data_IF_992382518520
#
_entry.id   IF_992382518520
#
_cell.length_a   1.000
_cell.length_b   1.000
_cell.length_c   1.000
_cell.angle_alpha   90.00
_cell.angle_beta   90.00
_cell.angle_gamma   90.00
#
_symmetry.space_group_name_H-M   'P 1'
#
loop_
_entity.id
_entity.type
_entity.pdbx_description
1 polymer ?
#
# COMPACT_ATOMS: atom_id res chain seq x y z
N UNK A 1 31.81 -64.12 21.10
CA UNK A 1 32.13 -62.49 20.89
C UNK A 1 30.85 -61.73 20.54
N UNK A 2 30.39 -61.23 21.08
CA UNK A 2 28.58 -60.50 21.14
C UNK A 2 29.49 -58.93 20.60
N UNK A 3 29.14 -58.53 19.09
CA UNK A 3 29.39 -56.94 18.86
C UNK A 3 27.87 -56.59 18.61
N UNK A 4 27.97 -55.52 20.27
CA UNK A 4 26.92 -54.43 20.19
C UNK A 4 26.92 -53.37 19.52
N UNK A 5 26.25 -53.01 18.28
CA UNK A 5 26.48 -52.00 17.19
C UNK A 5 25.30 -51.24 18.05
N UNK A 6 26.14 -49.83 18.71
CA UNK A 6 25.72 -48.48 18.83
C UNK A 6 24.64 -47.60 18.34
N UNK A 7 23.80 -47.49 17.21
CA UNK A 7 22.74 -46.75 17.09
C UNK A 7 23.00 -45.04 17.58
N UNK A 8 23.83 -44.42 16.94
CA UNK A 8 23.48 -42.83 17.31
C UNK A 8 22.59 -42.33 16.79
N UNK A 9 21.19 -41.82 17.23
CA UNK A 9 20.16 -41.27 16.44
C UNK A 9 20.56 -39.56 16.51
N UNK A 10 21.22 -39.36 15.32
CA UNK A 10 21.28 -37.36 15.34
C UNK A 10 20.04 -37.29 14.95
N UNK A 11 19.61 -36.26 16.23
CA UNK A 11 18.06 -35.86 16.25
C UNK A 11 18.15 -34.32 15.48
N UNK A 12 18.34 -34.27 13.85
CA UNK A 12 18.11 -33.06 13.75
C UNK A 12 17.15 -31.95 13.82
N UNK A 13 17.20 -31.01 15.14
CA UNK A 13 16.49 -29.84 15.61
C UNK A 13 16.17 -29.17 13.77
N UNK A 14 14.87 -28.69 13.33
CA UNK A 14 14.75 -28.58 12.15
C UNK A 14 14.34 -27.27 12.89
N UNK A 15 14.86 -26.41 12.75
CA UNK A 15 14.95 -24.66 13.13
C UNK A 15 13.80 -24.31 11.70
N UNK A 16 12.80 -24.60 12.02
CA UNK A 16 11.71 -23.98 11.32
C UNK A 16 12.03 -22.59 11.00
N UNK A 17 12.51 -21.62 10.45
CA UNK A 17 12.79 -20.36 10.15
C UNK A 17 11.21 -19.96 9.13
N UNK A 18 9.96 -19.32 10.20
CA UNK A 18 8.94 -19.19 9.84
C UNK A 18 9.27 -17.81 9.05
N UNK A 19 9.17 -17.59 7.81
CA UNK A 19 9.29 -15.92 6.65
C UNK A 19 7.27 -15.54 7.27
N UNK A 20 8.05 -14.58 8.05
CA UNK A 20 7.08 -13.16 8.38
C UNK A 20 6.20 -12.76 7.14
N UNK A 21 4.91 -13.23 7.45
CA UNK A 21 3.66 -12.56 6.24
C UNK A 21 3.65 -11.20 6.36
N UNK A 22 4.45 -10.71 5.65
CA UNK A 22 4.75 -9.21 5.25
C UNK A 22 3.08 -9.01 4.76
N UNK A 23 2.24 -7.37 5.76
CA UNK A 23 1.29 -6.73 4.79
C UNK A 23 1.80 -5.44 3.87
N UNK A 24 1.59 -4.89 2.69
CA UNK A 24 2.14 -4.22 2.21
C UNK A 24 1.11 -3.18 1.75
N UNK A 25 1.22 -2.11 2.33
CA UNK A 25 0.82 -1.00 1.83
C UNK A 25 1.08 0.19 1.26
N UNK A 26 0.05 0.05 -0.23
CA UNK A 26 0.79 0.96 -1.11
C UNK A 26 0.04 2.42 -1.07
N UNK A 27 0.67 3.10 -0.64
CA UNK A 27 0.10 4.47 -0.16
C UNK A 27 0.40 5.71 -1.85
N UNK A 28 -0.68 6.22 -1.84
CA UNK A 28 -0.28 8.17 -2.70
C UNK A 28 -1.02 8.62 -3.19
N UNK A 29 -0.94 10.00 -2.88
CA UNK A 29 -2.09 10.65 -3.61
C UNK A 29 -2.71 11.12 -5.03
N UNK A 30 -4.24 11.54 -4.66
CA UNK A 30 -4.74 11.57 -6.31
C UNK A 30 -3.37 12.18 -7.11
N UNK A 31 -3.63 12.04 -8.52
CA UNK A 31 -2.80 12.60 -9.42
C UNK A 31 -2.96 13.60 -9.57
N UNK A 32 -2.59 14.68 -10.83
CA UNK A 32 -2.77 16.18 -10.84
C UNK A 32 -4.34 16.33 -11.43
N UNK A 33 -4.92 17.11 -10.85
CA UNK A 33 -6.47 17.50 -11.24
C UNK A 33 -6.43 18.58 -12.03
N UNK A 34 -7.77 19.28 -12.77
CA UNK A 34 -8.07 20.25 -13.31
C UNK A 34 -8.20 21.37 -12.58
N UNK A 35 -8.10 23.17 -12.48
CA UNK A 35 -7.86 23.74 -12.06
C UNK A 35 -9.36 24.50 -12.69
N UNK A 36 -10.09 24.22 -12.53
CA UNK A 36 -11.81 24.26 -12.90
C UNK A 36 -12.48 25.37 -12.05
N UNK A 37 -12.01 25.18 -11.04
CA UNK A 37 -12.96 26.41 -9.92
C UNK A 37 -13.74 25.27 -9.08
N UNK A 38 -14.01 24.03 -9.64
CA UNK A 38 -14.98 23.18 -9.20
C UNK A 38 -14.71 22.48 -7.77
N UNK A 39 -15.89 21.59 -6.66
CA UNK A 39 -15.63 20.94 -5.82
C UNK A 39 -14.61 19.90 -5.97
N UNK A 40 -15.34 19.23 -6.88
CA UNK A 40 -14.60 17.87 -7.38
C UNK A 40 -13.67 17.35 -8.67
N UNK A 41 -12.86 18.31 -9.23
CA UNK A 41 -12.11 18.51 -10.46
C UNK A 41 -12.24 16.81 -10.44
N UNK A 42 -11.95 16.72 -12.11
CA UNK A 42 -11.22 15.91 -12.80
C UNK A 42 -10.24 15.83 -13.05
N UNK A 43 -9.42 14.80 -13.36
CA UNK A 43 -8.50 14.66 -13.58
C UNK A 43 -7.61 15.30 -14.90
N UNK A 44 -6.26 16.74 -14.59
CA UNK A 44 -5.61 16.80 -15.71
C UNK A 44 -5.26 15.81 -16.83
N UNK A 45 -5.04 16.48 -17.71
CA UNK A 45 -4.10 15.54 -19.26
C UNK A 45 -3.06 15.02 -18.56
N UNK A 46 -2.09 15.42 -17.95
CA UNK A 46 -0.82 15.41 -16.77
C UNK A 46 -1.38 14.08 -15.58
N UNK A 47 -2.50 14.61 -14.93
CA UNK A 47 -3.15 13.73 -14.02
C UNK A 47 -3.21 12.20 -14.63
N UNK A 48 -4.12 11.93 -16.06
CA UNK A 48 -4.41 10.79 -16.72
C UNK A 48 -3.21 10.13 -17.14
N UNK A 49 -1.99 10.37 -17.28
CA UNK A 49 -0.68 9.94 -17.60
C UNK A 49 0.09 9.50 -16.65
N UNK A 50 -0.36 10.06 -15.32
CA UNK A 50 0.22 9.24 -14.15
C UNK A 50 -0.25 8.53 -13.69
N UNK A 51 -2.24 8.43 -13.90
CA UNK A 51 -2.60 6.89 -13.75
C UNK A 51 -2.41 6.20 -14.28
N UNK A 52 -2.29 6.20 -15.91
CA UNK A 52 -1.35 5.37 -16.78
C UNK A 52 -0.38 4.65 -16.35
N UNK A 53 0.65 5.61 -15.79
CA UNK A 53 2.20 5.16 -15.45
C UNK A 53 1.53 4.43 -14.21
N UNK A 54 0.73 4.51 -13.03
CA UNK A 54 1.04 4.12 -11.71
C UNK A 54 0.64 2.06 -12.56
N UNK A 55 -0.24 2.10 -13.80
CA UNK A 55 -0.35 1.12 -14.13
C UNK A 55 0.81 0.30 -14.75
N UNK A 56 1.66 1.30 -14.95
CA UNK A 56 3.20 0.45 -15.71
C UNK A 56 3.96 -0.04 -14.39
N UNK A 57 4.22 0.78 -13.59
CA UNK A 57 4.77 0.69 -12.12
C UNK A 57 4.22 0.02 -11.36
N UNK A 58 3.18 -1.17 -11.54
CA UNK A 58 2.62 -1.84 -10.21
C UNK A 58 2.40 -3.14 -11.27
N UNK A 59 2.54 -3.02 -12.89
CA UNK A 59 2.23 -3.96 -13.54
C UNK A 59 2.21 -5.25 -13.19
N UNK A 60 3.73 -5.85 -12.78
CA UNK A 60 4.12 -6.85 -11.94
C UNK A 60 3.59 -7.27 -10.61
N UNK A 61 3.06 -6.40 -9.76
CA UNK A 61 2.67 -6.53 -8.47
C UNK A 61 1.60 -7.16 -8.60
N UNK A 62 1.48 -7.81 -7.48
CA UNK A 62 -0.43 -8.52 -6.72
C UNK A 62 -0.35 -7.80 -6.25
N UNK A 63 -1.64 -7.57 -6.33
CA UNK A 63 -2.50 -6.18 -5.88
C UNK A 63 -4.15 -7.50 -5.44
N UNK A 64 -4.40 -6.98 -4.10
CA UNK A 64 -5.41 -7.75 -3.25
C UNK A 64 -6.35 -7.15 -3.66
N UNK A 65 -6.29 -5.42 -3.24
CA UNK A 65 -7.35 -4.56 -3.20
C UNK A 65 -6.77 -3.40 -3.19
N UNK A 66 -8.17 -2.51 -3.86
CA UNK A 66 -7.52 -1.11 -4.03
C UNK A 66 -8.62 -0.40 -3.48
N UNK A 67 -8.40 1.11 -2.73
CA UNK A 67 -9.25 2.10 -1.90
C UNK A 67 -8.77 2.87 -2.29
N UNK A 68 -9.96 3.62 -2.39
CA UNK A 68 -9.62 5.43 -2.73
C UNK A 68 -10.24 6.01 -1.75
N UNK A 69 -10.91 7.34 -1.21
CA UNK A 69 -11.79 8.22 -0.96
C UNK A 69 -12.81 9.01 -1.79
N UNK A 70 -13.68 9.28 -1.84
CA UNK A 70 -15.32 8.69 -2.51
C UNK A 70 -14.96 10.55 -3.70
N UNK A 71 -13.62 10.87 -3.49
CA UNK A 71 -13.31 12.11 -4.45
C UNK A 71 -13.24 12.10 -6.40
N UNK A 72 -13.72 12.08 -7.19
CA UNK A 72 -13.36 11.81 -8.12
C UNK A 72 -11.94 12.08 -8.57
N UNK A 73 -11.10 12.69 -8.05
CA UNK A 73 -9.68 12.93 -8.63
C UNK A 73 -9.12 11.68 -7.50
N UNK A 74 -9.42 11.15 -6.82
CA UNK A 74 -8.77 10.13 -6.11
C UNK A 74 -9.10 8.61 -6.80
N UNK A 75 -10.69 8.22 -6.97
CA UNK A 75 -11.07 7.26 -7.93
C UNK A 75 -10.49 7.58 -9.18
N UNK A 76 -10.40 8.22 -9.98
CA UNK A 76 -10.01 8.78 -11.24
C UNK A 76 -8.48 8.09 -11.44
N UNK A 77 -7.90 8.49 -10.45
CA UNK A 77 -6.31 7.74 -10.27
C UNK A 77 -6.29 6.70 -9.94
N UNK A 78 -6.98 6.18 -9.68
CA UNK A 78 -6.61 4.31 -9.10
C UNK A 78 -7.48 3.43 -10.13
N UNK A 79 -8.73 3.96 -10.79
CA UNK A 79 -9.11 3.15 -11.60
C UNK A 79 -8.46 2.38 -12.94
N UNK A 80 -7.52 3.17 -13.61
CA UNK A 80 -7.14 2.18 -14.88
C UNK A 80 -6.26 1.41 -14.21
N UNK A 81 -5.89 1.30 -12.87
CA UNK A 81 -4.92 0.20 -12.06
C UNK A 81 -6.02 -0.93 -12.12
N UNK A 82 -7.25 -0.46 -10.91
CA UNK A 82 -8.26 -1.69 -10.88
C UNK A 82 -8.80 -2.37 -12.18
N UNK A 83 -9.19 -1.54 -13.17
CA UNK A 83 -9.44 -2.15 -14.46
C UNK A 83 -8.39 -3.02 -14.85
N UNK A 84 -6.85 -2.88 -15.19
CA UNK A 84 -5.41 -3.92 -15.15
C UNK A 84 -6.04 -4.76 -13.88
N UNK A 85 -6.15 -4.71 -12.87
CA UNK A 85 -6.01 -6.26 -11.97
C UNK A 85 -7.40 -6.88 -11.61
N UNK A 86 -8.40 -5.99 -13.01
CA UNK A 86 -9.91 -6.76 -12.37
C UNK A 86 -10.25 -6.73 -10.96
N UNK A 87 -10.11 -5.42 -10.41
CA UNK A 87 -10.66 -5.65 -8.80
C UNK A 87 -11.51 -4.29 -8.62
N UNK A 88 -12.45 -4.35 -7.77
CA UNK A 88 -13.38 -2.95 -8.03
C UNK A 88 -12.59 -1.91 -6.72
N UNK A 89 -12.85 -0.73 -6.82
CA UNK A 89 -11.90 0.26 -6.28
C UNK A 89 -13.61 0.12 -5.02
N UNK A 90 -12.93 0.62 -3.90
CA UNK A 90 -13.42 0.40 -1.89
C UNK A 90 -13.12 1.63 -2.10
N UNK A 91 -14.12 1.99 -1.06
CA UNK A 91 -14.09 3.30 -0.67
C UNK A 91 -13.90 3.40 0.93
N UNK A 92 -12.89 4.51 1.58
CA UNK A 92 -12.71 4.97 2.65
C UNK A 92 -12.89 6.58 3.19
N UNK A 93 -12.97 6.89 4.37
CA UNK A 93 -12.47 8.09 4.89
C UNK A 93 -11.58 8.40 5.51
N UNK A 94 -10.83 9.27 5.17
CA UNK A 94 -9.50 9.53 5.21
C UNK A 94 -9.36 10.20 6.94
N UNK A 95 -10.49 10.58 7.16
CA UNK A 95 -10.72 11.04 8.64
C UNK A 95 -10.81 9.69 9.81
N UNK A 96 -10.75 8.60 8.93
CA UNK A 96 -11.41 6.91 9.88
C UNK A 96 -10.04 5.98 10.01
N UNK A 97 -9.30 6.63 11.04
CA UNK A 97 -8.58 5.73 10.91
C UNK A 97 -8.51 4.04 11.50
N UNK A 98 -9.62 3.59 12.11
CA UNK A 98 -9.97 2.63 11.95
C UNK A 98 -10.34 1.57 11.02
N UNK A 99 -10.43 2.27 9.74
CA UNK A 99 -10.95 1.84 8.56
C UNK A 99 -9.79 1.59 7.87
N UNK A 100 -8.33 2.08 8.58
CA UNK A 100 -6.89 1.37 8.03
C UNK A 100 -6.84 0.34 8.70
N UNK A 101 -7.24 0.15 10.26
CA UNK A 101 -7.26 -1.08 11.03
C UNK A 101 -7.77 -2.24 10.25
N UNK A 102 -9.17 -1.65 9.59
CA UNK A 102 -10.14 -2.75 9.19
C UNK A 102 -9.48 -3.19 7.78
N UNK A 103 -8.89 -2.73 7.01
CA UNK A 103 -8.22 -3.33 5.79
C UNK A 103 -6.94 -4.16 6.18
N UNK A 104 -5.51 -3.37 7.14
CA UNK A 104 -4.77 -4.19 7.33
C UNK A 104 -5.16 -5.53 7.98
N UNK A 105 -6.39 -5.80 9.10
CA UNK A 105 -7.17 -7.38 8.82
C UNK A 105 -7.60 -7.87 8.16
N UNK A 106 -8.26 -7.48 7.00
CA UNK A 106 -9.38 -7.84 6.24
C UNK A 106 -7.78 -8.59 5.21
N UNK A 107 -7.08 -7.82 4.81
CA UNK A 107 -5.59 -7.82 3.95
C UNK A 107 -4.55 -8.20 4.39
N UNK A 108 -4.92 -9.39 5.72
CA UNK A 108 -3.10 -9.92 6.36
C UNK A 108 -2.37 -10.53 5.55
N UNK A 109 -1.41 -10.00 5.16
CA UNK A 109 -0.26 -10.49 4.45
C UNK A 109 -0.53 -10.89 2.73
N UNK A 110 -1.41 -9.50 2.34
CA UNK A 110 -1.71 -9.20 1.32
C UNK A 110 -1.32 -7.82 0.92
N UNK A 111 -1.00 -7.39 -0.33
CA UNK A 111 -0.77 -6.17 -0.92
C UNK A 111 -1.80 -5.25 -1.07
N UNK A 112 -2.30 -3.74 -0.01
CA UNK A 112 -3.60 -3.30 -1.03
C UNK A 112 -2.85 -1.67 -1.36
N UNK A 113 -3.58 -1.22 -2.57
CA UNK A 113 -3.32 0.24 -2.63
C UNK A 113 -4.20 1.24 -2.14
N UNK A 114 -4.07 2.20 -1.44
CA UNK A 114 -4.52 3.03 -0.79
C UNK A 114 -4.29 4.47 -1.62
N UNK A 115 -5.02 5.21 -2.11
CA UNK A 115 -5.19 6.70 -2.91
C UNK A 115 -5.97 7.74 -1.82
N UNK A 116 -5.22 8.36 -1.40
CA UNK A 116 -5.45 9.95 -0.77
C UNK A 116 -5.30 11.32 -0.76
N UNK A 117 -5.03 12.03 -0.30
CA UNK A 117 -4.71 13.74 -0.34
C UNK A 117 -3.39 14.04 0.13
N UNK A 118 -2.93 15.23 0.10
CA UNK A 118 -1.63 15.58 0.42
C UNK A 118 -1.79 15.89 1.80
N UNK A 119 -2.71 15.71 2.47
CA UNK A 119 -2.53 15.62 3.83
C UNK A 119 -2.56 14.04 4.51
N UNK A 120 -3.67 13.65 4.38
CA UNK A 120 -3.99 11.91 4.08
C UNK A 120 -3.36 10.72 4.41
N UNK A 121 -2.59 10.93 2.58
CA UNK A 121 -1.52 10.08 2.47
C UNK A 121 -0.32 10.04 3.73
N UNK A 122 0.12 11.18 3.99
CA UNK A 122 1.29 10.91 4.82
C UNK A 122 0.82 10.74 6.31
N UNK A 123 -0.14 10.98 6.48
CA UNK A 123 -1.02 10.91 8.13
C UNK A 123 -0.91 9.45 8.16
N UNK A 124 -1.53 9.07 7.22
CA UNK A 124 -2.07 7.00 7.05
C UNK A 124 -0.30 6.55 7.39
N UNK A 125 0.76 7.21 6.41
CA UNK A 125 2.01 6.40 6.90
C UNK A 125 2.19 6.70 8.43
N UNK A 126 2.40 7.82 8.69
CA UNK A 126 2.79 8.22 9.89
C UNK A 126 2.09 7.29 11.25
N UNK A 127 0.60 6.47 10.75
CA UNK A 127 0.02 6.11 11.87
C UNK A 127 0.35 4.65 11.76
N UNK A 128 0.66 4.09 10.11
CA UNK A 128 1.21 3.02 10.45
C UNK A 128 2.05 2.49 10.46
N UNK A 129 3.34 3.59 11.19
CA UNK A 129 4.50 3.30 11.63
C UNK A 129 4.99 3.62 12.69
N UNK A 130 3.63 4.81 13.68
CA UNK A 130 3.95 4.74 15.00
C UNK A 130 4.35 6.04 15.38
N UNK A 131 4.82 7.08 14.12
CA UNK A 131 5.63 8.19 14.46
C UNK A 131 5.33 9.16 13.48
N UNK A 132 5.10 10.68 13.59
CA UNK A 132 4.90 11.47 13.50
C UNK A 132 6.43 12.05 12.46
N UNK A 133 6.72 11.15 11.16
CA UNK A 133 8.02 11.50 10.57
C UNK A 133 7.55 12.11 8.98
N UNK A 134 6.35 12.02 8.09
CA UNK A 134 5.99 12.69 7.41
C UNK A 134 5.15 13.69 7.07
N UNK A 135 5.59 14.74 6.63
CA UNK A 135 4.23 15.88 6.85
C UNK A 135 3.79 15.90 5.98
N UNK A 136 2.47 16.57 5.49
CA UNK A 136 1.97 16.80 4.31
C UNK A 136 2.83 17.13 3.11
N UNK A 137 2.33 16.33 1.76
CA UNK A 137 2.92 17.03 0.92
C UNK A 137 2.44 18.40 0.11
N UNK A 138 3.46 19.11 -0.66
CA UNK A 138 3.10 20.16 -1.12
C UNK A 138 2.13 20.25 -2.39
N UNK A 139 1.73 21.29 -2.86
CA UNK A 139 -0.10 20.83 -3.59
C UNK A 139 0.86 20.70 -4.66
N UNK A 140 1.77 21.03 -5.22
CA UNK A 140 2.61 20.74 -6.91
C UNK A 140 3.06 19.07 -6.42
N UNK A 141 2.92 18.37 -5.64
CA UNK A 141 3.63 17.05 -5.14
C UNK A 141 2.12 16.20 -5.42
N UNK A 142 2.74 15.55 -6.90
CA UNK A 142 1.47 14.60 -7.51
C UNK A 142 1.90 13.13 -7.18
N UNK A 143 3.04 13.55 -7.65
CA UNK A 143 4.12 11.80 -7.80
C UNK A 143 4.83 11.18 -6.94
N UNK A 144 4.35 11.19 -5.42
CA UNK A 144 4.73 10.44 -4.24
C UNK A 144 4.02 9.06 -4.44
N UNK A 145 4.76 8.18 -3.91
CA UNK A 145 4.00 6.90 -3.73
C UNK A 145 4.89 6.08 -2.69
N UNK A 146 4.38 5.64 -1.27
CA UNK A 146 4.99 5.73 -0.32
C UNK A 146 4.43 4.03 -0.29
N UNK A 147 5.44 2.97 -0.10
CA UNK A 147 5.16 1.89 0.16
C UNK A 147 5.71 1.39 1.82
N UNK A 148 4.70 1.17 2.93
CA UNK A 148 4.89 0.32 4.16
C UNK A 148 4.48 -1.04 4.15
N UNK A 149 5.49 -1.82 4.15
CA UNK A 149 5.74 -3.47 4.44
C UNK A 149 5.64 -3.59 5.90
N UNK A 150 4.50 -4.28 6.18
CA UNK A 150 4.55 -4.13 7.82
C UNK A 150 4.59 -5.68 8.12
N UNK A 151 5.43 -6.19 9.15
CA UNK A 151 5.62 -7.18 9.84
C UNK A 151 4.44 -7.47 11.18
N UNK A 152 4.10 -8.67 11.33
CA UNK A 152 3.40 -9.42 12.64
C UNK A 152 4.07 -8.67 13.68
N UNK A 153 5.46 -8.21 13.79
CA UNK A 153 5.76 -7.31 15.14
C UNK A 153 5.67 -6.22 14.96
N UNK A 154 4.76 -5.77 14.62
CA UNK A 154 5.08 -4.22 14.36
C UNK A 154 6.09 -3.11 13.43
N UNK A 155 6.91 -4.39 13.03
CA UNK A 155 7.86 -3.50 12.41
C UNK A 155 7.87 -2.91 10.88
N UNK A 156 8.07 -1.86 10.53
CA UNK A 156 7.44 -1.06 9.54
C UNK A 156 8.71 -0.79 8.93
N UNK A 157 9.04 -1.34 7.32
CA UNK A 157 9.81 -1.02 6.40
C UNK A 157 8.56 0.27 5.18
N UNK A 158 9.39 1.36 5.22
CA UNK A 158 9.12 2.59 4.10
C UNK A 158 9.66 2.38 2.98
N UNK A 159 9.59 2.50 2.16
CA UNK A 159 10.25 2.73 0.75
C UNK A 159 9.03 3.78 0.11
N UNK A 160 9.93 5.25 -0.12
CA UNK A 160 9.29 6.45 -0.63
C UNK A 160 10.01 6.27 -2.03
N UNK A 161 9.20 6.68 -3.42
CA UNK A 161 9.82 6.76 -4.60
C UNK A 161 8.67 7.49 -4.97
N UNK A 162 9.29 8.38 -6.60
CA UNK A 162 8.16 9.05 -7.03
C UNK A 162 8.28 8.40 -8.36
N UNK A 163 6.94 8.90 -8.92
CA UNK A 163 6.73 8.38 -10.30
C UNK A 163 6.11 8.98 -11.63
#
# INVERSE_FOLDING_TARGET
MKILFLTITIFFAQLGFSQEKLTTIILLRHAEKENDGGKNPELSEAGKNRAAGLVTLLSKTKINAIYSTAFKRTEDTVKPLAKSKNLSINHYDGSKMAEIDETLARWSGGTVVICGHSNTTPAIVNYLIGKEEYAAFADSEYGNLIIVALGENKQAHVTWLTF
#
